data_IF_400190165178
#
_entry.id   IF_400190165178
#
_cell.length_a   1.000
_cell.length_b   1.000
_cell.length_c   1.000
_cell.angle_alpha   90.00
_cell.angle_beta   90.00
_cell.angle_gamma   90.00
#
_symmetry.space_group_name_H-M   'P 1'
#
loop_
_entity.id
_entity.type
_entity.pdbx_description
1 polymer ?
#
# COMPACT_ATOMS: atom_id res chain seq x y z
N UNK A 1 9.38 2.24 34.35
CA UNK A 1 8.37 2.78 34.16
C UNK A 1 7.78 1.67 33.83
N UNK A 2 6.03 0.97 34.00
CA UNK A 2 5.21 0.08 33.02
C UNK A 2 4.60 1.28 32.18
N UNK A 3 5.34 0.85 30.86
CA UNK A 3 4.49 1.32 30.03
C UNK A 3 3.10 1.24 29.67
N UNK A 4 2.42 1.73 29.94
CA UNK A 4 0.84 1.44 29.49
C UNK A 4 0.60 0.34 27.98
N UNK A 5 -0.21 -0.59 28.33
CA UNK A 5 -0.33 -1.23 26.54
C UNK A 5 -1.17 0.00 25.71
N UNK A 6 -0.72 -0.39 24.64
CA UNK A 6 -1.52 -0.01 23.21
C UNK A 6 -2.80 -0.60 23.14
N UNK A 7 -4.36 -0.04 23.84
CA UNK A 7 -5.63 -0.34 23.45
C UNK A 7 -6.09 -0.12 21.68
N UNK A 8 -6.51 -1.16 21.11
CA UNK A 8 -6.77 -1.09 19.92
C UNK A 8 -8.37 -1.77 19.53
N UNK A 9 -9.32 -0.97 19.34
CA UNK A 9 -10.80 -1.50 19.61
C UNK A 9 -11.40 -0.96 18.26
N UNK A 10 -12.79 -1.29 17.88
CA UNK A 10 -14.06 -0.35 17.20
C UNK A 10 -14.35 1.18 17.61
N UNK A 11 -14.80 2.01 17.06
CA UNK A 11 -15.38 3.35 17.51
C UNK A 11 -16.42 2.87 16.31
N UNK A 12 -17.96 3.57 16.87
CA UNK A 12 -18.93 3.61 16.89
C UNK A 12 -19.64 4.58 17.21
N UNK A 13 -19.27 5.78 18.13
CA UNK A 13 -20.35 6.61 18.56
C UNK A 13 -19.76 8.19 18.19
N UNK A 14 -20.57 9.00 17.49
CA UNK A 14 -20.73 9.92 17.03
C UNK A 14 -19.34 11.19 17.77
N UNK A 15 -19.56 10.69 19.12
CA UNK A 15 -17.89 10.92 19.79
C UNK A 15 -17.05 10.68 19.50
N UNK A 16 -16.86 9.36 19.20
CA UNK A 16 -15.50 9.06 18.87
C UNK A 16 -15.08 9.23 17.56
N UNK A 17 -15.86 9.65 16.56
CA UNK A 17 -15.68 9.85 14.97
C UNK A 17 -15.73 10.96 14.97
N UNK A 18 -15.72 11.74 15.82
CA UNK A 18 -15.41 13.27 15.90
C UNK A 18 -13.65 13.55 16.45
N UNK A 19 -13.19 12.67 17.33
CA UNK A 19 -11.53 12.25 17.99
C UNK A 19 -11.13 12.22 16.43
N UNK A 20 -11.97 11.02 15.93
CA UNK A 20 -11.38 10.39 14.88
C UNK A 20 -10.96 11.47 13.47
N UNK A 21 -11.85 12.40 13.07
CA UNK A 21 -11.82 13.46 12.43
C UNK A 21 -10.60 14.93 12.58
N UNK A 22 -10.94 15.00 14.34
CA UNK A 22 -10.00 16.51 14.61
C UNK A 22 -8.16 15.25 14.55
N UNK A 23 -7.71 13.80 14.60
CA UNK A 23 -6.76 13.39 14.85
C UNK A 23 -6.57 13.35 12.79
N UNK A 24 -7.62 13.20 12.12
CA UNK A 24 -7.72 13.51 11.08
C UNK A 24 -7.04 14.73 10.24
N UNK A 25 -7.38 15.69 10.51
CA UNK A 25 -6.98 17.14 10.75
C UNK A 25 -5.98 17.49 11.09
N UNK A 26 -4.95 16.45 12.48
CA UNK A 26 -3.83 16.83 12.69
C UNK A 26 -2.75 15.99 11.48
N UNK A 27 -3.21 15.22 10.90
CA UNK A 27 -2.38 13.90 10.26
C UNK A 27 -2.35 14.78 8.67
N UNK A 28 -3.35 14.88 8.37
CA UNK A 28 -3.12 15.76 6.60
C UNK A 28 -3.79 16.94 6.73
N UNK A 29 -5.30 17.43 6.90
CA UNK A 29 -5.62 18.44 7.08
C UNK A 29 -7.30 18.86 7.32
N UNK A 30 -7.89 19.91 7.62
CA UNK A 30 -9.38 19.99 7.71
C UNK A 30 -10.16 19.36 6.17
N UNK A 31 -9.20 19.95 5.10
CA UNK A 31 -9.84 19.73 4.05
C UNK A 31 -10.49 18.42 3.40
N UNK A 32 -8.78 17.75 3.89
CA UNK A 32 -8.98 15.81 3.89
C UNK A 32 -9.57 15.41 4.83
N UNK A 33 -10.06 16.13 6.00
CA UNK A 33 -10.98 14.99 7.04
C UNK A 33 -12.03 14.46 6.74
N UNK A 34 -12.35 13.63 6.98
CA UNK A 34 -13.92 12.77 6.70
C UNK A 34 -15.07 13.60 7.29
N UNK A 35 -15.84 13.57 6.69
CA UNK A 35 -17.20 14.58 7.49
C UNK A 35 -17.86 13.34 8.53
N UNK A 36 -18.14 13.15 9.75
CA UNK A 36 -18.63 12.23 10.35
C UNK A 36 -19.59 11.99 10.14
N UNK A 37 -20.94 12.40 9.69
CA UNK A 37 -21.87 11.79 8.91
C UNK A 37 -22.06 10.72 7.96
N UNK A 38 -20.87 11.05 7.05
CA UNK A 38 -20.19 10.11 6.04
C UNK A 38 -19.34 8.70 6.83
N UNK A 39 -18.88 9.07 7.90
CA UNK A 39 -18.13 8.02 9.29
C UNK A 39 -19.27 6.88 9.48
N UNK A 40 -19.92 8.18 10.09
CA UNK A 40 -21.35 7.48 10.87
C UNK A 40 -21.89 6.31 9.97
N UNK A 41 -22.15 6.73 8.56
CA UNK A 41 -22.96 6.26 7.97
C UNK A 41 -22.13 5.11 7.16
N UNK A 42 -20.95 4.52 7.00
CA UNK A 42 -19.84 3.76 7.14
C UNK A 42 -19.88 2.48 7.85
N UNK A 43 -20.14 3.01 9.15
CA UNK A 43 -19.99 2.14 10.19
C UNK A 43 -21.38 1.37 10.50
N UNK A 44 -22.60 2.44 10.11
CA UNK A 44 -23.95 1.34 10.04
C UNK A 44 -24.00 0.78 8.93
N UNK A 45 -23.20 0.34 7.66
CA UNK A 45 -23.41 -0.34 6.57
C UNK A 45 -22.29 -0.98 5.95
N UNK A 46 -21.73 -1.67 7.69
CA UNK A 46 -21.03 -3.00 7.59
C UNK A 46 -19.22 -2.29 7.21
N UNK A 47 -19.10 -1.10 7.36
CA UNK A 47 -17.40 -0.88 7.11
C UNK A 47 -17.75 -0.81 9.24
N UNK A 48 -15.72 -0.43 9.57
CA UNK A 48 -15.64 0.38 10.26
C UNK A 48 -14.27 0.68 10.95
N UNK A 49 -14.69 1.68 11.62
CA UNK A 49 -13.55 2.54 12.20
C UNK A 49 -12.56 1.79 13.49
N UNK A 50 -11.46 1.90 13.19
CA UNK A 50 -10.45 1.25 14.88
C UNK A 50 -9.55 2.45 14.79
N UNK A 51 -9.40 2.37 16.52
CA UNK A 51 -8.74 3.83 17.17
C UNK A 51 -7.67 2.60 18.11
N UNK A 52 -6.35 3.56 18.14
CA UNK A 52 -5.60 3.04 18.50
C UNK A 52 -5.47 4.15 20.07
N UNK A 53 -5.31 3.64 20.82
CA UNK A 53 -5.60 4.85 22.41
C UNK A 53 -4.32 4.60 23.45
N UNK A 54 -3.67 5.15 23.54
CA UNK A 54 -1.97 5.36 24.87
C UNK A 54 -2.60 6.50 25.98
N UNK A 55 -2.96 6.00 27.01
CA UNK A 55 -3.36 6.87 28.22
C UNK A 55 -4.87 7.50 28.07
N UNK A 56 -5.38 6.91 27.32
CA UNK A 56 -6.92 7.30 26.76
C UNK A 56 -6.74 8.18 25.75
N UNK A 57 -5.64 8.71 25.24
CA UNK A 57 -5.73 8.85 24.05
C UNK A 57 -6.17 8.64 22.64
N UNK A 58 -6.53 8.84 22.01
CA UNK A 58 -6.67 8.47 20.23
C UNK A 58 -5.48 8.68 19.86
N UNK A 59 -4.55 7.92 19.22
CA UNK A 59 -3.23 8.37 18.35
C UNK A 59 -3.09 7.85 17.49
N UNK A 60 -3.90 6.98 17.01
CA UNK A 60 -3.69 6.48 15.36
C UNK A 60 -5.76 5.96 15.07
N UNK A 61 -5.63 5.95 14.23
CA UNK A 61 -7.05 4.91 13.35
C UNK A 61 -6.78 4.23 12.06
N UNK A 62 -7.32 3.55 12.22
CA UNK A 62 -8.08 3.12 10.50
C UNK A 62 -9.37 3.12 10.18
N UNK A 63 -9.97 3.76 8.82
CA UNK A 63 -10.97 3.59 7.88
C UNK A 63 -11.24 2.80 6.90
N UNK A 64 -12.30 1.50 7.52
CA UNK A 64 -12.90 1.11 6.56
C UNK A 64 -14.38 0.52 6.11
N UNK A 65 -14.69 0.70 4.70
CA UNK A 65 -15.87 0.62 4.16
C UNK A 65 -16.04 -0.57 2.98
N UNK A 66 -16.61 -1.01 3.07
CA UNK A 66 -17.80 -2.06 2.11
C UNK A 66 -17.31 -1.53 0.88
N UNK A 67 -16.60 -2.22 -0.31
CA UNK A 67 -16.81 -1.86 -1.65
C UNK A 67 -17.43 -3.39 -2.28
N UNK A 68 -17.90 -3.16 -3.63
CA UNK A 68 -18.59 -4.05 -4.36
C UNK A 68 -18.26 -3.95 -5.93
N UNK A 69 -17.74 -5.33 -6.67
CA UNK A 69 -17.19 -5.26 -7.63
C UNK A 69 -18.35 -5.34 -8.86
N UNK A 70 -19.30 -5.99 -8.37
CA UNK A 70 -20.75 -6.20 -9.14
C UNK A 70 -21.03 -7.96 -8.80
N UNK A 71 -19.56 -8.64 -8.04
CA UNK A 71 -19.62 -10.23 -8.11
C UNK A 71 -19.37 -10.15 -6.89
N UNK A 72 -18.55 -9.78 -5.82
CA UNK A 72 -18.34 -9.85 -4.93
C UNK A 72 -18.13 -8.58 -3.49
N UNK A 73 -18.25 -8.60 -2.69
CA UNK A 73 -18.65 -7.68 -1.44
C UNK A 73 -16.97 -8.25 -0.75
N UNK A 74 -16.18 -6.56 -0.66
CA UNK A 74 -14.96 -6.76 -0.34
C UNK A 74 -14.55 -5.87 0.61
N UNK A 75 -14.00 -5.46 1.92
CA UNK A 75 -13.37 -4.54 2.80
C UNK A 75 -12.24 -3.41 2.02
N UNK A 76 -12.49 -2.29 2.29
CA UNK A 76 -11.52 -1.06 1.25
C UNK A 76 -11.42 -0.45 2.58
N UNK A 77 -9.34 -0.77 2.40
CA UNK A 77 -8.92 0.03 3.67
C UNK A 77 -8.73 1.44 3.72
N UNK A 78 -9.76 2.29 3.70
CA UNK A 78 -9.52 3.86 3.23
C UNK A 78 -8.44 4.71 3.35
N UNK A 79 -8.19 4.61 4.62
CA UNK A 79 -7.09 5.58 5.42
C UNK A 79 -6.45 5.01 6.78
N UNK A 80 -4.90 5.26 7.22
CA UNK A 80 -4.29 5.06 8.43
C UNK A 80 -3.62 6.43 8.74
N UNK A 81 -4.22 6.59 9.92
CA UNK A 81 -3.30 7.88 10.47
C UNK A 81 -2.71 7.97 11.66
N UNK A 82 -1.59 8.52 11.96
CA UNK A 82 -1.37 8.15 12.97
C UNK A 82 -0.50 9.44 13.50
N UNK A 83 -0.59 9.94 14.66
CA UNK A 83 -0.41 11.24 15.19
C UNK A 83 1.18 11.40 14.88
N UNK A 84 1.59 12.84 14.78
CA UNK A 84 2.91 12.94 14.17
C UNK A 84 4.22 12.25 15.67
N UNK A 85 3.97 12.43 16.73
CA UNK A 85 4.50 12.06 18.11
C UNK A 85 4.73 10.63 18.20
N UNK A 86 3.74 9.70 17.60
CA UNK A 86 3.72 8.33 17.73
C UNK A 86 4.07 7.45 16.66
N UNK A 87 4.68 8.19 15.44
CA UNK A 87 5.05 7.99 14.50
C UNK A 87 6.69 6.41 14.64
N UNK A 88 6.54 5.79 13.50
CA UNK A 88 7.88 4.74 14.09
C UNK A 88 8.08 3.50 14.69
N UNK A 89 6.84 3.94 15.49
CA UNK A 89 6.60 2.87 17.20
C UNK A 89 5.29 1.24 16.50
N UNK A 90 5.58 0.59 15.12
CA UNK A 90 4.67 -0.26 14.68
C UNK A 90 3.73 -0.63 14.88
N UNK A 91 2.95 1.03 15.10
CA UNK A 91 1.21 1.49 15.64
C UNK A 91 0.53 0.91 14.13
N UNK A 92 1.08 1.20 13.20
CA UNK A 92 0.25 0.93 11.84
C UNK A 92 0.12 -0.59 11.38
N UNK A 93 1.73 -1.04 11.94
CA UNK A 93 0.99 -2.77 11.53
C UNK A 93 0.05 -3.23 12.80
N UNK A 94 0.05 -3.00 13.43
CA UNK A 94 -0.81 -3.62 14.69
C UNK A 94 -1.80 -3.29 14.43
N UNK A 95 -2.55 -1.96 14.19
CA UNK A 95 -3.56 -1.34 13.12
C UNK A 95 -3.81 -2.53 12.11
N UNK A 96 -3.39 -2.75 10.79
CA UNK A 96 -3.46 -3.27 9.94
C UNK A 96 -3.84 -4.76 10.32
N UNK A 97 -3.18 -5.49 11.33
CA UNK A 97 -3.47 -6.78 11.88
C UNK A 97 -5.16 -6.86 12.46
N UNK A 98 -5.12 -6.13 13.45
CA UNK A 98 -6.49 -6.08 13.78
C UNK A 98 -7.54 -5.38 12.84
N UNK A 99 -7.48 -4.73 12.25
CA UNK A 99 -8.34 -4.74 10.54
C UNK A 99 -8.45 -6.15 10.03
N UNK A 100 -7.48 -6.89 9.68
CA UNK A 100 -7.69 -7.98 8.96
C UNK A 100 -8.20 -8.89 10.06
N UNK A 101 -8.20 -9.20 11.26
CA UNK A 101 -8.71 -9.77 11.91
C UNK A 101 -10.06 -9.25 11.95
N UNK A 102 -10.69 -7.81 12.43
CA UNK A 102 -11.84 -7.43 12.40
C UNK A 102 -12.75 -7.83 11.12
N UNK A 103 -12.17 -7.77 10.06
CA UNK A 103 -13.27 -7.72 8.80
C UNK A 103 -13.15 -9.17 8.69
N UNK A 104 -12.21 -10.73 8.81
CA UNK A 104 -12.29 -11.87 9.16
C UNK A 104 -13.39 -12.00 9.97
N UNK A 105 -14.23 -11.42 10.95
CA UNK A 105 -14.91 -12.00 11.57
C UNK A 105 -16.49 -11.06 11.52
N UNK A 106 -16.00 -10.16 10.67
CA UNK A 106 -17.39 -9.73 9.64
C UNK A 106 -17.92 -10.49 8.68
N UNK A 107 -17.02 -10.92 8.49
CA UNK A 107 -16.92 -12.47 7.23
C UNK A 107 -16.34 -12.04 6.01
N UNK A 108 -16.00 -10.72 5.53
CA UNK A 108 -15.21 -10.34 4.30
C UNK A 108 -13.74 -11.03 4.21
N UNK A 109 -14.11 -11.65 3.06
CA UNK A 109 -12.71 -12.62 2.59
C UNK A 109 -11.35 -11.98 1.90
N UNK A 110 -11.32 -10.59 2.11
CA UNK A 110 -10.44 -10.02 1.58
C UNK A 110 -10.36 -8.63 1.88
N UNK A 111 -9.37 -7.88 2.18
CA UNK A 111 -9.36 -6.64 2.63
C UNK A 111 -8.44 -5.51 0.96
N UNK A 112 -8.78 -4.82 0.57
CA UNK A 112 -8.26 -3.68 -0.65
C UNK A 112 -7.62 -2.48 -0.39
N UNK A 113 -7.01 -2.12 -1.31
CA UNK A 113 -6.41 -0.62 -0.87
C UNK A 113 -5.59 -0.34 -2.48
N UNK A 114 -5.03 0.82 -2.49
CA UNK A 114 -4.22 1.24 -3.09
C UNK A 114 -2.65 2.30 -2.55
N UNK A 115 -1.67 1.82 -2.91
CA UNK A 115 -0.78 2.70 -3.16
C UNK A 115 0.50 2.97 -4.48
N UNK A 116 1.36 3.73 -4.10
CA UNK A 116 2.21 4.28 -5.59
C UNK A 116 3.47 3.08 -5.87
N UNK A 117 3.19 2.40 -6.70
CA UNK A 117 4.21 1.52 -6.61
C UNK A 117 5.57 1.77 -6.76
N UNK A 118 6.03 3.38 -6.67
CA UNK A 118 7.63 3.70 -6.59
C UNK A 118 7.55 4.39 -5.18
N UNK A 119 6.80 3.95 -4.42
CA UNK A 119 6.90 4.46 -3.13
C UNK A 119 7.28 2.97 -2.40
N UNK A 120 8.82 2.71 -2.14
CA UNK A 120 9.22 1.24 -1.90
C UNK A 120 8.93 1.16 -0.21
N UNK A 121 8.77 2.02 0.41
CA UNK A 121 8.42 1.74 2.08
C UNK A 121 7.19 1.63 2.39
N UNK A 122 6.28 1.48 1.72
CA UNK A 122 4.62 1.01 1.49
C UNK A 122 4.80 -0.06 0.27
N UNK A 123 5.57 -0.35 -0.26
CA UNK A 123 5.78 -1.77 -0.90
C UNK A 123 6.07 -2.84 0.19
N UNK A 124 7.33 -2.49 1.23
CA UNK A 124 7.74 -2.82 2.64
C UNK A 124 6.77 -3.40 3.58
N UNK A 125 6.08 -2.59 3.60
CA UNK A 125 4.81 -2.71 4.24
C UNK A 125 3.82 -3.53 3.61
N UNK A 126 3.24 -3.37 2.79
CA UNK A 126 2.12 -4.37 1.82
C UNK A 126 2.85 -5.80 1.75
N UNK A 127 3.74 -5.99 1.16
CA UNK A 127 4.09 -7.18 0.50
C UNK A 127 4.98 -7.58 1.49
N UNK A 128 6.44 -7.50 2.44
CA UNK A 128 6.91 -8.34 3.10
C UNK A 128 6.46 -8.12 4.50
N UNK A 129 5.76 -7.50 4.95
CA UNK A 129 4.95 -7.16 6.56
C UNK A 129 3.70 -7.52 6.21
N UNK A 130 2.59 -7.14 5.96
CA UNK A 130 1.45 -7.90 5.66
C UNK A 130 1.43 -9.08 4.64
N UNK A 131 1.93 -9.00 4.05
CA UNK A 131 1.88 -10.25 3.21
C UNK A 131 1.05 -10.19 2.13
N UNK A 132 0.18 -9.11 1.89
CA UNK A 132 -0.77 -8.51 0.87
C UNK A 132 0.00 -9.31 -0.78
N UNK A 133 -0.86 -9.26 -1.63
CA UNK A 133 -0.53 -9.25 -3.23
C UNK A 133 -1.05 -8.08 -3.90
N UNK A 134 -0.20 -7.16 -5.12
CA UNK A 134 -1.03 -6.87 -6.12
C UNK A 134 -1.39 -7.47 -7.15
N UNK A 135 -2.86 -7.26 -7.55
CA UNK A 135 -3.41 -7.76 -8.58
C UNK A 135 -3.64 -6.93 -9.70
N UNK A 136 -3.61 -5.78 -9.15
CA UNK A 136 -3.89 -4.55 -10.42
C UNK A 136 -2.81 -3.29 -10.65
N UNK A 137 -2.73 -2.68 -11.58
CA UNK A 137 -2.47 -1.57 -11.83
C UNK A 137 -3.05 -0.95 -12.61
N UNK A 138 -3.10 0.77 -12.01
CA UNK A 138 -4.09 1.18 -11.82
C UNK A 138 -3.83 2.94 -12.43
N UNK A 139 -3.89 2.98 -13.83
CA UNK A 139 -2.97 4.18 -14.12
C UNK A 139 -4.05 5.86 -13.74
N UNK A 140 -3.04 6.97 -12.72
CA UNK A 140 -3.56 7.94 -12.49
C UNK A 140 -5.11 7.24 -12.16
N UNK A 141 -5.43 7.32 -10.95
CA UNK A 141 -6.61 7.01 -10.53
C UNK A 141 -7.68 7.88 -10.11
N UNK A 142 -6.10 9.20 -9.03
CA UNK A 142 -6.79 10.23 -9.10
C UNK A 142 -6.43 11.67 -9.71
N UNK A 143 -6.61 11.66 -10.32
CA UNK A 143 -5.93 12.72 -11.44
C UNK A 143 -4.67 13.44 -10.88
N UNK A 144 -5.14 14.95 -10.87
CA UNK A 144 -4.13 15.72 -11.06
C UNK A 144 -4.44 16.02 -9.49
N UNK A 145 -3.11 15.83 -8.47
CA UNK A 145 -3.09 15.91 -6.97
C UNK A 145 -1.94 16.88 -6.77
N UNK A 146 -1.83 17.94 -5.74
CA UNK A 146 -0.93 18.95 -5.36
C UNK A 146 -0.38 19.05 -4.40
N UNK A 147 -0.58 17.89 -3.43
CA UNK A 147 0.40 17.48 -2.56
C UNK A 147 1.57 17.14 -2.76
N UNK A 148 2.39 17.40 -1.97
CA UNK A 148 4.22 17.15 -1.45
C UNK A 148 4.21 15.50 -2.46
N UNK A 149 3.28 14.89 -1.75
CA UNK A 149 3.96 13.43 -2.25
C UNK A 149 3.32 13.10 -3.89
N UNK A 150 2.41 13.23 -3.90
CA UNK A 150 1.65 13.07 -5.70
C UNK A 150 2.07 14.36 -6.68
N UNK A 151 2.20 15.51 -6.18
CA UNK A 151 2.55 16.74 -7.27
C UNK A 151 3.63 16.32 -8.77
N UNK A 152 3.21 16.44 -9.26
CA UNK A 152 4.01 16.80 -11.01
C UNK A 152 3.80 15.75 -11.78
N UNK A 153 3.79 14.36 -11.21
CA UNK A 153 3.57 12.99 -12.13
C UNK A 153 2.24 12.35 -11.71
N UNK A 154 1.22 11.51 -12.78
CA UNK A 154 0.30 10.59 -12.51
C UNK A 154 0.29 9.86 -11.48
N UNK A 155 -0.83 10.17 -10.96
CA UNK A 155 -1.19 9.03 -9.83
C UNK A 155 -1.55 7.71 -9.85
N UNK A 156 -0.95 6.90 -10.48
CA UNK A 156 -0.62 5.86 -10.86
C UNK A 156 -0.39 4.71 -9.42
N UNK A 157 -1.27 3.90 -9.37
CA UNK A 157 -1.41 2.71 -8.50
C UNK A 157 -1.05 1.40 -8.43
N UNK A 158 -0.84 1.01 -7.18
CA UNK A 158 -1.02 -0.42 -7.14
C UNK A 158 -2.15 -0.86 -6.92
N UNK A 159 -3.40 -1.63 -6.79
CA UNK A 159 -4.17 -2.03 -6.38
C UNK A 159 -3.76 -3.39 -6.02
N UNK A 160 -4.05 -3.44 -3.83
CA UNK A 160 -3.76 -4.74 -3.31
C UNK A 160 -4.85 -5.11 -2.62
N UNK A 161 -4.47 -7.28 -2.63
CA UNK A 161 -5.93 -7.30 -2.00
C UNK A 161 -4.64 -8.13 -0.86
N UNK A 162 -5.52 -8.43 0.26
CA UNK A 162 -5.06 -9.11 1.51
C UNK A 162 -6.15 -9.78 1.87
N UNK A 163 -6.13 -10.92 1.51
CA UNK A 163 -6.98 -11.95 1.96
C UNK A 163 -7.00 -12.06 3.44
N UNK A 164 -8.19 -12.69 4.28
CA UNK A 164 -8.47 -12.83 5.55
C UNK A 164 -7.77 -13.90 6.26
N UNK A 165 -8.15 -14.81 5.50
CA UNK A 165 -7.52 -16.35 6.39
C UNK A 165 -6.26 -16.58 5.42
N UNK A 166 -5.28 -16.09 4.40
CA UNK A 166 -4.43 -16.59 4.21
C UNK A 166 -3.17 -16.09 5.31
N UNK A 167 -2.48 -17.70 5.50
CA UNK A 167 -1.09 -17.65 6.34
C UNK A 167 0.08 -17.13 4.93
N UNK A 168 0.77 -15.85 5.47
CA UNK A 168 1.61 -15.71 4.71
C UNK A 168 2.85 -16.94 4.61
N UNK A 169 2.70 -17.98 3.51
CA UNK A 169 3.55 -18.59 3.29
C UNK A 169 5.36 -17.84 3.17
N UNK A 170 6.16 -18.90 3.99
CA UNK A 170 7.72 -18.29 3.54
C UNK A 170 8.19 -18.29 1.67
N UNK A 171 8.47 -17.40 1.25
CA UNK A 171 8.94 -17.46 0.03
C UNK A 171 10.11 -17.59 -0.33
N UNK A 172 10.83 -18.32 -0.42
CA UNK A 172 12.52 -18.40 -1.36
C UNK A 172 12.36 -17.23 -1.84
N UNK A 173 13.43 -16.82 -1.24
CA UNK A 173 13.91 -15.56 -3.03
C UNK A 173 14.82 -16.14 -3.59
N UNK A 174 14.31 -16.68 -5.18
CA UNK A 174 15.54 -16.72 -5.53
C UNK A 174 16.97 -15.95 -6.46
N UNK A 175 17.46 -16.18 -6.28
CA UNK A 175 18.58 -15.23 -6.44
C UNK A 175 18.88 -14.59 -7.89
N UNK A 176 18.76 -15.29 -9.03
CA UNK A 176 18.84 -15.15 -10.26
C UNK A 176 17.42 -15.13 -10.71
N UNK A 177 16.80 -14.19 -11.44
CA UNK A 177 15.39 -14.27 -12.22
C UNK A 177 15.78 -13.01 -13.18
N UNK A 178 14.92 -13.71 -14.01
CA UNK A 178 14.78 -12.49 -15.40
C UNK A 178 14.42 -11.25 -15.16
N UNK A 179 14.86 -10.22 -15.24
CA UNK A 179 14.50 -8.49 -15.24
C UNK A 179 13.75 -7.97 -16.09
N UNK A 180 12.22 -7.54 -16.50
CA UNK A 180 11.09 -7.33 -17.01
C UNK A 180 11.67 -5.67 -17.62
N UNK A 181 12.76 -5.13 -16.71
CA UNK A 181 13.42 -3.99 -16.96
C UNK A 181 14.59 -3.79 -16.49
N UNK A 182 15.65 -3.25 -17.82
CA UNK A 182 16.84 -2.91 -17.69
C UNK A 182 17.56 -1.52 -16.83
N UNK A 183 18.01 -1.71 -15.98
CA UNK A 183 18.80 -0.50 -15.20
C UNK A 183 19.92 -0.27 -15.46
N UNK A 184 20.09 1.43 -15.65
CA UNK A 184 21.69 1.97 -15.87
C UNK A 184 21.62 2.69 -14.68
N UNK A 185 22.88 3.60 -15.50
CA UNK A 185 23.17 4.83 -13.77
C UNK A 185 24.19 4.78 -12.68
N UNK A 186 24.21 5.22 -12.04
CA UNK A 186 25.52 5.05 -10.85
C UNK A 186 24.34 4.86 -9.80
N UNK A 187 25.22 4.31 -8.58
CA UNK A 187 24.41 4.26 -7.74
C UNK A 187 23.38 5.41 -6.47
N UNK A 188 23.06 5.96 -6.96
CA UNK A 188 22.30 7.00 -6.25
C UNK A 188 21.07 7.43 -7.15
N UNK A 189 21.17 7.83 -8.37
CA UNK A 189 20.04 7.78 -9.90
C UNK A 189 19.85 6.85 -10.44
N UNK A 190 19.73 5.69 -10.08
CA UNK A 190 19.34 4.52 -11.00
C UNK A 190 18.28 5.30 -12.10
N UNK A 191 18.65 5.05 -13.72
CA UNK A 191 17.49 5.13 -14.51
C UNK A 191 16.99 3.79 -15.40
N UNK A 192 15.66 3.78 -15.70
CA UNK A 192 15.21 2.37 -16.70
C UNK A 192 15.88 2.81 -18.25
N UNK A 193 16.20 1.86 -18.43
CA UNK A 193 16.80 1.67 -19.76
C UNK A 193 15.97 1.21 -20.54
N UNK A 194 15.52 -0.50 -20.59
CA UNK A 194 15.17 -0.98 -21.54
C UNK A 194 13.97 -2.17 -20.98
N UNK A 195 12.64 -2.03 -21.77
CA UNK A 195 11.81 -3.06 -20.95
C UNK A 195 11.87 -4.35 -21.52
N UNK A 196 11.86 -5.20 -20.82
CA UNK A 196 11.55 -6.68 -21.67
C UNK A 196 9.93 -7.59 -21.22
N UNK A 197 8.80 -7.17 -22.37
CA UNK A 197 7.85 -7.81 -22.18
C UNK A 197 8.01 -9.47 -22.69
N UNK A 198 8.73 -10.06 -23.35
CA UNK A 198 9.07 -11.41 -23.52
C UNK A 198 9.43 -11.86 -22.33
N UNK A 199 9.29 -11.72 -21.32
CA UNK A 199 9.61 -12.93 -20.56
C UNK A 199 8.84 -14.28 -20.32
N UNK A 200 8.87 -15.66 -20.45
CA UNK A 200 8.13 -16.41 -20.32
C UNK A 200 8.48 -17.68 -19.39
N UNK A 201 9.47 -17.08 -18.16
CA UNK A 201 9.80 -17.70 -16.72
C UNK A 201 8.68 -17.53 -16.38
N UNK A 202 8.01 -18.11 -15.18
CA UNK A 202 6.76 -18.12 -14.03
C UNK A 202 7.51 -16.86 -12.75
N UNK A 203 8.05 -16.71 -12.64
CA UNK A 203 8.96 -15.55 -12.15
C UNK A 203 9.68 -14.47 -12.49
N UNK A 204 9.92 -13.30 -12.04
CA UNK A 204 10.43 -11.91 -12.62
C UNK A 204 10.98 -11.25 -11.81
N UNK A 205 11.89 -10.34 -11.96
CA UNK A 205 12.26 -9.14 -10.69
C UNK A 205 11.96 -7.85 -12.06
N UNK A 206 11.11 -6.96 -11.10
CA UNK A 206 11.14 -5.50 -11.81
C UNK A 206 11.36 -4.47 -11.05
N UNK A 207 12.89 -4.27 -11.58
CA UNK A 207 13.19 -2.92 -10.71
C UNK A 207 12.58 -1.52 -10.30
N UNK A 208 12.71 -0.77 -8.95
CA UNK A 208 12.51 0.59 -8.87
C UNK A 208 13.17 1.16 -8.34
N UNK A 209 13.31 2.61 -7.96
CA UNK A 209 14.41 3.30 -7.30
C UNK A 209 13.63 3.28 -5.89
N UNK A 210 14.74 3.16 -4.85
CA UNK A 210 14.41 3.36 -3.70
C UNK A 210 14.37 4.66 -2.48
N UNK A 211 14.86 5.54 -3.78
CA UNK A 211 14.77 7.47 -3.55
C UNK A 211 13.81 7.66 -4.42
N UNK A 212 12.86 7.44 -4.40
CA UNK A 212 11.85 8.08 -5.94
C UNK A 212 11.37 9.20 -6.09
N UNK A 213 11.30 10.22 -4.57
CA UNK A 213 10.80 11.32 -3.94
C UNK A 213 12.35 12.41 -4.03
N UNK A 214 13.50 11.92 -3.31
CA UNK A 214 14.45 12.41 -4.56
C UNK A 214 14.81 12.59 -5.78
N UNK A 215 14.62 11.72 -6.46
CA UNK A 215 15.21 11.36 -8.00
C UNK A 215 13.65 13.04 -8.52
N UNK A 216 12.35 12.66 -7.97
CA UNK A 216 11.28 13.61 -8.24
C UNK A 216 11.63 15.05 -8.14
N UNK A 217 12.30 14.90 -6.48
CA UNK A 217 12.67 16.80 -5.97
C UNK A 217 13.42 17.27 -7.57
N UNK A 218 14.80 16.39 -7.73
CA UNK A 218 16.30 16.92 -8.61
C UNK A 218 15.95 16.48 -10.03
N UNK A 219 15.36 16.00 -10.31
CA UNK A 219 15.12 15.35 -11.50
C UNK A 219 13.38 14.71 -11.97
N UNK A 220 12.44 15.54 -12.48
CA UNK A 220 11.43 15.73 -12.47
C UNK A 220 11.34 14.72 -13.99
N UNK A 221 11.83 15.05 -15.01
CA UNK A 221 11.46 14.43 -16.06
C UNK A 221 12.39 12.96 -16.13
N UNK A 222 13.58 12.51 -15.45
CA UNK A 222 13.78 11.04 -15.00
C UNK A 222 12.47 10.13 -13.75
N UNK A 223 11.83 11.32 -12.76
CA UNK A 223 10.86 10.55 -12.35
C UNK A 223 9.92 10.08 -12.85
N UNK A 224 9.15 11.11 -14.14
CA UNK A 224 8.47 10.80 -15.28
C UNK A 224 8.88 9.54 -16.15
N UNK A 225 9.73 9.07 -16.26
CA UNK A 225 10.76 8.17 -17.17
C UNK A 225 10.72 6.82 -16.24
N UNK A 226 10.79 6.85 -15.02
CA UNK A 226 10.44 5.89 -14.37
C UNK A 226 8.85 5.47 -14.16
N UNK A 227 8.15 6.08 -13.88
CA UNK A 227 7.10 6.09 -13.72
C UNK A 227 6.05 5.50 -15.16
N UNK A 228 6.57 5.75 -16.19
CA UNK A 228 6.07 5.60 -17.63
C UNK A 228 6.69 4.22 -17.88
N UNK A 229 8.08 3.80 -17.52
CA UNK A 229 8.46 2.45 -18.08
C UNK A 229 8.03 1.47 -17.09
N UNK A 230 8.31 1.96 -15.79
CA UNK A 230 7.19 0.93 -14.84
C UNK A 230 5.66 0.40 -14.84
N UNK A 231 5.15 1.75 -15.73
CA UNK A 231 3.75 1.71 -15.83
C UNK A 231 3.26 0.54 -16.96
N UNK A 232 4.44 0.21 -17.91
CA UNK A 232 4.57 -0.18 -19.00
C UNK A 232 4.58 -1.57 -18.48
N UNK A 233 5.52 -1.81 -17.93
CA UNK A 233 5.51 -3.56 -17.36
C UNK A 233 4.99 -3.97 -16.75
N UNK A 234 4.13 -2.98 -15.62
CA UNK A 234 2.97 -3.78 -14.57
C UNK A 234 1.30 -3.76 -15.23
N UNK A 235 1.18 -2.70 -16.25
CA UNK A 235 -0.05 -2.71 -16.57
C UNK A 235 -0.15 -4.48 -17.32
N UNK A 236 1.28 -4.48 -18.27
CA UNK A 236 1.30 -5.47 -19.33
C UNK A 236 1.25 -6.90 -18.85
N UNK A 237 1.92 -7.70 -17.34
CA UNK A 237 2.00 -8.25 -16.84
C UNK A 237 1.14 -8.64 -15.83
N UNK A 238 0.24 -7.39 -15.26
CA UNK A 238 -0.61 -7.77 -14.19
C UNK A 238 -1.79 -8.11 -15.17
N UNK A 239 -2.17 -7.15 -16.33
CA UNK A 239 -3.61 -7.66 -17.06
C UNK A 239 -3.36 -9.02 -17.38
N UNK A 240 -2.38 -9.84 -17.08
CA UNK A 240 -2.30 -11.12 -18.25
C UNK A 240 -2.23 -12.11 -16.57
N UNK A 241 -2.71 -11.77 -15.54
CA UNK A 241 -2.47 -12.95 -14.60
C UNK A 241 -1.26 -13.33 -13.42
N UNK A 242 -0.96 -12.01 -13.51
CA UNK A 242 0.74 -12.13 -12.79
C UNK A 242 0.18 -11.58 -11.46
N UNK A 243 0.93 -11.53 -10.69
CA UNK A 243 1.06 -10.97 -9.35
C UNK A 243 2.10 -9.63 -9.01
N UNK A 244 2.26 -9.23 -8.01
CA UNK A 244 3.54 -8.67 -7.23
C UNK A 244 3.13 -9.25 -5.66
N UNK A 245 4.23 -9.88 -5.39
CA UNK A 245 3.92 -11.14 -4.09
C UNK A 245 5.12 -10.44 -3.08
N UNK A 246 6.12 -10.10 -3.81
CA UNK A 246 7.69 -8.95 -3.09
C UNK A 246 8.30 -8.39 -3.37
N UNK A 247 8.56 -7.77 -2.29
CA UNK A 247 9.89 -6.54 -2.48
C UNK A 247 11.35 -6.73 -2.00
N UNK A 248 12.16 -6.57 -2.73
CA UNK A 248 13.31 -7.03 -2.59
C UNK A 248 14.30 -5.66 -2.46
N UNK A 249 15.42 -5.93 -1.50
CA UNK A 249 16.30 -4.87 -1.90
C UNK A 249 17.59 -5.23 -2.50
N UNK A 250 17.79 -4.43 -4.18
CA UNK A 250 19.02 -5.17 -4.72
C UNK A 250 20.42 -5.41 -3.82
N UNK A 251 21.27 -6.57 -3.91
CA UNK A 251 22.38 -6.49 -3.36
C UNK A 251 23.44 -5.47 -3.95
N UNK A 252 23.95 -5.17 -3.41
CA UNK A 252 25.45 -4.42 -4.01
C UNK A 252 24.50 -2.92 -3.82
N UNK A 253 23.46 -2.85 -3.95
CA UNK A 253 22.57 -1.20 -4.79
C UNK A 253 22.21 -0.79 -3.47
N UNK A 254 22.49 0.45 -2.92
CA UNK A 254 21.57 1.01 -2.02
C UNK A 254 20.55 1.32 -2.49
N UNK A 255 20.25 1.96 -3.54
CA UNK A 255 19.12 2.67 -3.89
C UNK A 255 18.20 2.30 -5.11
N UNK A 256 18.24 0.46 -5.10
CA UNK A 256 17.63 -0.38 -5.89
C UNK A 256 16.60 -1.55 -5.45
N UNK A 257 15.59 -1.56 -5.61
CA UNK A 257 14.41 -2.24 -4.97
C UNK A 257 13.97 -3.37 -6.09
N UNK A 258 13.67 -4.37 -6.11
CA UNK A 258 13.14 -5.39 -7.09
C UNK A 258 11.88 -5.75 -6.27
N UNK A 259 10.82 -5.38 -7.40
CA UNK A 259 9.23 -6.28 -7.09
C UNK A 259 9.32 -7.39 -7.41
N UNK A 260 9.26 -8.58 -6.75
CA UNK A 260 8.76 -10.21 -7.07
C UNK A 260 7.33 -10.27 -8.07
N UNK A 261 7.52 -10.59 -9.17
CA UNK A 261 6.59 -11.31 -10.20
C UNK A 261 6.36 -12.70 -9.93
N UNK A 262 5.30 -13.04 -10.08
CA UNK A 262 4.70 -14.66 -9.61
C UNK A 262 3.55 -14.91 -10.79
N UNK A 263 3.70 -15.56 -11.90
CA UNK A 263 2.55 -15.69 -12.56
C UNK A 263 1.69 -16.57 -11.98
N UNK A 264 -0.03 -16.83 -12.12
CA UNK A 264 -1.14 -17.11 -11.20
C UNK A 264 -1.41 -18.74 -11.36
N UNK A 265 -0.51 -19.21 -10.45
CA UNK A 265 -0.70 -20.61 -10.01
C UNK A 265 -1.27 -20.73 -8.79
N UNK A 266 -0.69 -19.74 -7.58
CA UNK A 266 -1.53 -19.73 -6.35
C UNK A 266 -1.49 -19.06 -5.44
N UNK A 267 -3.05 -18.15 -6.19
CA UNK A 267 -3.77 -17.27 -5.32
C UNK A 267 -4.96 -17.34 -5.56
N UNK A 268 -5.39 -18.24 -6.83
CA UNK A 268 -6.85 -18.36 -7.35
C UNK A 268 -7.39 -19.96 -6.21
N UNK A 269 -6.91 -20.39 -5.29
CA UNK A 269 -7.42 -21.55 -4.58
C UNK A 269 -7.60 -20.98 -3.07
#
# INVERSE_FOLDING_TARGET
MKTQPLMIRTLHSVEELEEVRRLETIVWSFDDSVPVNQSMAVVKNGGFILGAFYEDQLIAFQYSFPGFDGKKVYLVSQSLGIHPDFRKRGIGEKLKMEQRKTAANMGYDFITWTYDPLETVNGSLNLNKLGAVVTSYLPNVYGLMNDNLNAGIPTDRFLVEWHTKDHKGMRELEQILPHALITGGDTRFYHPDKVDLSITAKKMYVPVPGNFQEIKKMNLPLAKAWREQTGIVFTHYLEQGWYVTDLVKSEGNTNLYLYLLEKGESYEN
#
